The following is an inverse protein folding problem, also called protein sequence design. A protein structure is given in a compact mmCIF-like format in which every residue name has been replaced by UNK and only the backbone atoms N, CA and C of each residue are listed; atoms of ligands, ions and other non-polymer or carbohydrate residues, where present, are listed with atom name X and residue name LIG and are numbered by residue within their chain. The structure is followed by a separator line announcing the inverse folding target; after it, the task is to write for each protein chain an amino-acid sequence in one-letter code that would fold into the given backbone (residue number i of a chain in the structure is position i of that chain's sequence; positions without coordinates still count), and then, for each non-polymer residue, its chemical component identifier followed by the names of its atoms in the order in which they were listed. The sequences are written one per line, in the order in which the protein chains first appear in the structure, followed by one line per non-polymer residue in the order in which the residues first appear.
data_IF_660667846851
#
_entry.id   IF_660667846851
#
_cell.length_a   1.000
_cell.length_b   1.000
_cell.length_c   1.000
_cell.angle_alpha   90.00
_cell.angle_beta   90.00
_cell.angle_gamma   90.00
#
_symmetry.space_group_name_H-M   'P 1'
#
loop_
_entity.id
_entity.type
_entity.pdbx_description
1 polymer ?
#
# COMPACT_ATOMS: atom_id res chain seq x y z
N UNK A 1 24.15 0.01 -44.90
CA UNK A 1 25.76 -0.44 -43.25
C UNK A 1 24.97 -1.97 -43.25
N UNK A 2 24.61 -3.31 -43.35
CA UNK A 2 24.12 -3.85 -43.15
C UNK A 2 25.04 -5.64 -43.11
N UNK A 3 25.86 -5.78 -42.49
CA UNK A 3 26.52 -6.64 -42.34
C UNK A 3 26.97 -7.00 -40.82
N UNK A 4 26.27 -8.01 -40.23
CA UNK A 4 27.04 -8.85 -38.66
C UNK A 4 25.54 -9.25 -38.41
N UNK A 5 24.67 -10.56 -38.75
CA UNK A 5 23.67 -11.27 -38.41
C UNK A 5 23.81 -12.68 -38.22
N UNK A 6 24.86 -12.94 -39.00
CA UNK A 6 25.12 -14.08 -39.42
C UNK A 6 26.18 -14.90 -38.51
N UNK A 7 27.00 -14.42 -37.71
CA UNK A 7 28.17 -15.00 -36.84
C UNK A 7 27.72 -15.65 -35.24
N UNK A 8 26.49 -15.64 -34.94
CA UNK A 8 26.06 -16.28 -33.38
C UNK A 8 25.24 -17.50 -33.33
N UNK A 9 25.59 -18.38 -33.94
CA UNK A 9 24.89 -20.02 -34.03
C UNK A 9 26.09 -20.90 -33.90
N UNK A 10 26.65 -20.81 -32.77
CA UNK A 10 27.92 -21.29 -32.70
C UNK A 10 27.11 -22.25 -31.41
N UNK A 11 26.71 -23.26 -31.97
CA UNK A 11 26.44 -24.47 -31.42
C UNK A 11 27.28 -24.80 -29.95
N UNK A 12 27.18 -24.49 -28.45
CA UNK A 12 27.75 -24.78 -27.51
C UNK A 12 27.83 -26.66 -27.56
N UNK A 13 28.62 -27.28 -26.99
CA UNK A 13 28.44 -28.79 -26.83
C UNK A 13 27.80 -28.53 -25.34
N UNK A 14 26.58 -29.41 -25.36
CA UNK A 14 26.72 -29.84 -23.95
C UNK A 14 27.13 -30.46 -22.90
N UNK A 15 27.92 -29.40 -21.91
CA UNK A 15 28.50 -29.39 -21.06
C UNK A 15 27.20 -29.71 -19.98
N UNK A 16 27.08 -30.82 -19.10
CA UNK A 16 25.74 -30.92 -18.07
C UNK A 16 26.36 -30.22 -17.23
N UNK A 17 25.36 -29.20 -16.68
CA UNK A 17 25.33 -28.26 -15.79
C UNK A 17 25.52 -28.76 -14.24
N UNK A 18 26.02 -28.32 -13.33
CA UNK A 18 26.31 -28.78 -11.95
C UNK A 18 24.68 -28.66 -11.23
N UNK A 19 23.86 -27.97 -11.22
CA UNK A 19 22.48 -28.03 -10.82
C UNK A 19 21.97 -29.21 -11.53
N UNK A 20 22.18 -29.95 -12.58
CA UNK A 20 21.12 -30.93 -13.10
C UNK A 20 21.52 -32.17 -12.54
N UNK A 21 23.08 -32.36 -12.41
CA UNK A 21 23.52 -33.59 -11.65
C UNK A 21 23.23 -33.38 -9.92
N UNK A 22 22.69 -32.14 -9.26
CA UNK A 22 21.80 -31.98 -8.29
C UNK A 22 20.41 -32.57 -7.75
N UNK A 23 20.28 -31.96 -8.90
CA UNK A 23 18.60 -32.44 -9.13
C UNK A 23 18.16 -34.06 -9.27
N UNK A 24 18.91 -34.36 -10.23
CA UNK A 24 18.71 -35.58 -10.58
C UNK A 24 19.14 -36.93 -9.33
N UNK A 25 20.14 -36.38 -8.30
CA UNK A 25 20.40 -36.86 -7.19
C UNK A 25 19.67 -36.87 -5.73
N UNK A 26 18.78 -35.82 -6.36
CA UNK A 26 18.10 -35.86 -5.51
C UNK A 26 16.79 -36.85 -5.26
N UNK A 27 16.20 -37.12 -6.58
CA UNK A 27 15.27 -37.85 -7.25
C UNK A 27 15.97 -39.38 -6.89
N UNK A 28 16.84 -39.90 -6.55
CA UNK A 28 17.45 -41.03 -6.51
C UNK A 28 16.96 -41.72 -4.31
N UNK A 29 16.69 -40.59 -3.69
CA UNK A 29 16.84 -40.65 -2.46
C UNK A 29 15.39 -40.48 -2.28
N UNK A 30 14.09 -41.47 -2.16
CA UNK A 30 12.92 -41.40 -1.84
C UNK A 30 12.78 -40.52 -0.21
N UNK A 31 13.05 -41.22 0.54
CA UNK A 31 13.36 -40.29 1.48
C UNK A 31 13.33 -38.96 1.95
N UNK A 32 14.63 -38.92 1.13
CA UNK A 32 14.79 -36.71 0.95
C UNK A 32 13.57 -36.40 0.30
N UNK A 33 13.05 -36.79 -1.05
CA UNK A 33 12.35 -36.14 -1.49
C UNK A 33 10.47 -35.87 -0.58
N UNK A 34 10.74 -37.02 0.40
CA UNK A 34 9.34 -37.36 1.16
C UNK A 34 9.24 -36.08 1.89
N UNK A 35 10.51 -35.73 2.57
CA UNK A 35 10.88 -34.38 3.40
C UNK A 35 10.85 -33.57 3.06
N UNK A 36 10.77 -33.34 1.49
CA UNK A 36 10.98 -32.01 0.55
C UNK A 36 9.68 -31.99 0.47
N UNK A 37 8.40 -32.75 0.15
CA UNK A 37 6.90 -32.48 -0.14
C UNK A 37 6.51 -32.21 1.18
N UNK A 38 6.48 -32.76 2.28
CA UNK A 38 5.92 -32.32 3.89
C UNK A 38 6.79 -31.18 3.52
N UNK A 39 7.52 -30.42 3.65
CA UNK A 39 7.99 -29.34 4.06
C UNK A 39 6.93 -28.15 2.86
N UNK A 40 7.08 -28.61 1.69
CA UNK A 40 6.06 -27.90 0.76
C UNK A 40 4.94 -27.57 0.99
N UNK A 41 4.45 -28.83 1.28
CA UNK A 41 2.86 -28.82 1.91
C UNK A 41 2.67 -28.01 3.28
N UNK A 42 3.27 -28.30 3.92
CA UNK A 42 3.35 -27.34 5.29
C UNK A 42 3.57 -25.58 4.92
N UNK A 43 4.70 -25.47 4.48
CA UNK A 43 4.64 -23.40 3.94
C UNK A 43 3.56 -23.21 3.20
N UNK A 44 3.04 -23.94 2.01
CA UNK A 44 1.34 -23.87 1.45
C UNK A 44 0.47 -23.64 3.01
N UNK A 45 0.30 -24.63 3.69
CA UNK A 45 -0.67 -24.47 4.35
C UNK A 45 -0.41 -23.17 5.37
N UNK A 46 0.96 -22.68 6.14
CA UNK A 46 1.09 -21.76 6.66
C UNK A 46 0.89 -20.61 6.06
N UNK A 47 1.33 -20.16 4.22
CA UNK A 47 1.23 -19.06 3.81
C UNK A 47 -0.83 -18.89 3.74
N UNK A 48 -1.31 -19.88 3.30
CA UNK A 48 -2.78 -19.62 3.71
C UNK A 48 -3.73 -19.61 4.81
N UNK A 49 -3.00 -20.01 5.75
CA UNK A 49 -3.86 -19.43 6.88
C UNK A 49 -3.01 -17.88 7.19
N UNK A 50 -1.65 -17.67 7.01
CA UNK A 50 -1.54 -16.05 7.35
C UNK A 50 -2.08 -14.83 6.30
N UNK A 51 -2.52 -16.05 4.89
CA UNK A 51 -3.36 -14.62 4.02
C UNK A 51 -4.62 -14.42 4.26
N UNK A 52 -5.32 -15.83 5.22
CA UNK A 52 -6.51 -16.06 5.48
C UNK A 52 -6.66 -14.82 6.31
N UNK A 53 -5.84 -15.08 7.68
CA UNK A 53 -5.67 -14.35 8.86
C UNK A 53 -5.20 -12.89 8.49
N UNK A 54 -4.82 -12.24 7.76
CA UNK A 54 -4.44 -11.08 6.98
C UNK A 54 -5.99 -10.33 6.11
N UNK A 55 -6.46 -11.26 5.04
CA UNK A 55 -8.25 -10.80 4.50
C UNK A 55 -8.72 -10.23 6.22
N UNK A 56 -8.57 -11.41 6.37
CA UNK A 56 -9.75 -11.08 7.95
C UNK A 56 -9.39 -9.74 8.22
N UNK A 57 -8.35 -9.64 8.76
CA UNK A 57 -7.67 -8.33 9.58
C UNK A 57 -8.17 -6.80 8.73
N UNK A 58 -8.18 -7.07 7.70
CA UNK A 58 -8.49 -5.56 6.40
C UNK A 58 -10.32 -5.62 6.65
N UNK A 59 -10.70 -7.09 6.41
CA UNK A 59 -12.45 -6.77 6.22
C UNK A 59 -12.69 -6.37 7.72
N UNK A 60 -12.01 -6.90 9.12
CA UNK A 60 -12.82 -6.23 10.44
C UNK A 60 -12.34 -5.38 10.58
N UNK A 61 -11.25 -4.65 9.76
CA UNK A 61 -10.83 -3.09 10.10
C UNK A 61 -11.62 -2.03 9.65
N UNK A 62 -12.14 -2.56 8.26
CA UNK A 62 -13.14 -2.21 7.85
C UNK A 62 -14.07 -1.71 7.78
N UNK A 63 -14.68 -2.81 8.36
CA UNK A 63 -15.91 -3.16 8.79
C UNK A 63 -16.38 -2.12 10.49
N UNK A 64 -15.27 -2.16 11.26
CA UNK A 64 -15.32 -1.31 12.51
C UNK A 64 -14.92 0.51 12.37
N UNK A 65 -14.28 0.73 10.65
CA UNK A 65 -14.06 1.83 10.13
C UNK A 65 -15.14 2.37 9.41
N UNK A 66 -16.14 1.47 8.85
CA UNK A 66 -17.04 2.28 8.37
C UNK A 66 -18.16 2.17 9.43
N UNK A 67 -18.40 1.50 10.21
CA UNK A 67 -19.53 1.68 11.61
C UNK A 67 -19.67 3.09 12.51
N UNK A 68 -17.76 3.17 12.77
CA UNK A 68 -17.53 4.54 13.34
C UNK A 68 -18.02 5.76 12.33
N UNK A 69 -17.39 5.82 10.80
CA UNK A 69 -18.05 6.79 10.62
C UNK A 69 -19.49 6.86 9.80
N UNK A 70 -20.27 5.52 10.59
CA UNK A 70 -21.89 5.87 10.18
C UNK A 70 -22.72 6.21 11.46
N UNK A 71 -21.57 6.58 12.81
CA UNK A 71 -21.70 6.69 14.79
C UNK A 71 -21.95 7.92 14.10
N UNK A 72 -20.53 8.49 13.30
CA UNK A 72 -20.31 10.11 13.37
C UNK A 72 -20.80 10.83 12.21
N UNK A 73 -22.03 10.19 11.64
CA UNK A 73 -22.75 10.69 11.02
C UNK A 73 -21.81 11.41 9.79
N UNK A 74 -20.83 10.37 9.13
CA UNK A 74 -19.89 10.58 8.14
C UNK A 74 -20.51 10.29 7.06
N UNK A 75 -21.02 11.08 5.92
CA UNK A 75 -22.01 10.19 4.55
C UNK A 75 -20.60 9.16 3.71
N UNK A 76 -19.27 10.35 3.69
CA UNK A 76 -18.65 10.08 2.83
C UNK A 76 -17.63 9.46 3.71
N UNK A 77 -17.43 7.65 3.33
CA UNK A 77 -16.21 6.53 4.07
C UNK A 77 -15.31 5.94 3.09
N UNK A 78 -15.36 6.48 1.93
CA UNK A 78 -14.25 6.01 1.05
C UNK A 78 -12.80 5.73 1.54
N UNK A 79 -12.22 6.79 1.94
CA UNK A 79 -10.86 7.01 2.00
C UNK A 79 -10.91 6.51 3.34
N UNK A 80 -11.58 6.53 4.31
CA UNK A 80 -11.26 5.41 5.37
C UNK A 80 -11.11 3.79 5.30
N UNK A 81 -12.11 3.51 4.84
CA UNK A 81 -11.68 2.01 3.94
C UNK A 81 -10.81 1.88 2.88
N UNK A 82 -10.25 2.84 2.11
CA UNK A 82 -9.14 2.94 1.25
C UNK A 82 -7.87 2.62 2.05
N UNK A 83 -8.55 3.98 3.17
CA UNK A 83 -6.81 4.01 3.99
C UNK A 83 -6.45 2.61 5.13
N UNK A 84 -7.46 2.03 5.71
CA UNK A 84 -7.84 0.57 5.97
C UNK A 84 -6.98 -0.75 5.46
N UNK A 85 -7.32 -0.27 3.84
CA UNK A 85 -6.55 -1.55 2.78
C UNK A 85 -4.92 -1.11 2.88
N UNK A 86 -4.65 0.40 2.63
CA UNK A 86 -3.10 0.42 2.50
C UNK A 86 -2.57 0.47 3.62
N UNK A 87 -2.60 0.34 4.83
CA UNK A 87 -1.80 0.63 5.66
C UNK A 87 -1.57 -1.00 6.52
N UNK A 88 -2.77 -2.00 5.93
CA UNK A 88 -2.69 -3.02 6.82
C UNK A 88 -1.51 -3.86 5.78
N UNK A 89 -0.97 -4.54 6.84
CA UNK A 89 0.13 -5.40 6.46
C UNK A 89 0.19 -6.93 7.54
N UNK A 90 0.36 -7.79 7.29
CA UNK A 90 1.13 -9.12 7.78
C UNK A 90 1.50 -8.59 8.70
N UNK A 91 2.41 -8.21 8.86
CA UNK A 91 3.69 -7.39 10.13
C UNK A 91 3.76 -6.60 10.43
N UNK A 92 3.62 -6.48 11.50
CA UNK A 92 2.89 -5.08 13.19
C UNK A 92 3.84 -4.37 12.64
N UNK A 93 5.44 -4.30 12.37
CA UNK A 93 6.20 -3.73 12.21
C UNK A 93 6.19 -2.78 10.57
N UNK A 94 5.35 -3.44 9.87
CA UNK A 94 5.16 -2.86 8.80
C UNK A 94 3.85 -2.36 8.22
N UNK A 95 3.01 -2.40 8.92
CA UNK A 95 1.76 -1.53 9.58
C UNK A 95 2.12 -0.29 10.12
N UNK A 96 2.96 -0.71 11.29
CA UNK A 96 3.43 0.83 11.30
C UNK A 96 3.95 1.76 10.84
N UNK A 97 4.56 1.20 10.17
CA UNK A 97 5.28 1.93 8.94
C UNK A 97 4.45 2.36 7.99
N UNK A 98 3.26 1.82 7.25
CA UNK A 98 2.50 2.07 6.78
C UNK A 98 1.50 3.25 7.22
N UNK A 99 1.53 2.93 8.26
CA UNK A 99 0.59 4.02 8.93
C UNK A 99 0.96 5.56 9.14
N UNK A 100 2.46 5.46 9.80
CA UNK A 100 3.20 6.94 9.78
C UNK A 100 3.30 7.19 8.17
N UNK A 101 3.75 6.73 7.64
CA UNK A 101 3.99 6.83 6.04
C UNK A 101 2.61 7.65 5.35
N UNK A 102 1.19 6.80 5.85
CA UNK A 102 0.02 7.30 4.91
C UNK A 102 -0.14 8.45 5.80
N UNK A 103 -0.37 8.75 6.88
CA UNK A 103 -0.55 10.27 7.58
C UNK A 103 0.48 11.20 6.86
N UNK A 104 1.35 10.84 7.01
CA UNK A 104 2.42 12.20 6.35
C UNK A 104 1.98 12.38 5.13
N UNK A 105 1.80 11.60 4.08
CA UNK A 105 1.68 11.86 2.66
C UNK A 105 0.43 12.46 2.59
N UNK A 106 -0.35 12.20 3.61
CA UNK A 106 -2.23 13.19 3.39
C UNK A 106 -1.67 14.14 3.97
N UNK A 107 -1.19 14.64 5.41
CA UNK A 107 -0.85 16.04 5.89
C UNK A 107 -0.28 16.73 4.66
N UNK A 108 0.78 15.94 4.03
CA UNK A 108 1.41 16.69 2.40
C UNK A 108 0.53 17.29 1.67
N UNK A 109 -0.01 16.02 0.85
CA UNK A 109 -0.70 16.20 0.02
C UNK A 109 -1.86 17.70 0.56
N UNK A 110 -2.69 17.52 1.48
CA UNK A 110 -3.89 18.33 2.15
C UNK A 110 -3.27 19.82 1.96
N UNK A 111 -2.00 19.90 2.68
CA UNK A 111 -1.30 21.26 3.12
C UNK A 111 -1.41 22.14 1.24
N UNK A 112 -0.42 21.14 0.82
CA UNK A 112 -0.21 21.11 -0.77
C UNK A 112 -1.86 21.65 -1.43
N UNK A 113 -2.46 21.12 -1.61
CA UNK A 113 -3.99 20.91 -2.15
C UNK A 113 -4.29 22.39 -1.28
N UNK A 114 -4.36 22.72 -0.35
CA UNK A 114 -5.25 23.97 0.18
C UNK A 114 -4.11 25.24 0.13
N UNK A 115 -3.32 25.33 0.06
CA UNK A 115 -2.49 26.51 -0.71
C UNK A 115 -2.46 26.28 -1.60
N UNK A 116 -2.33 25.68 -3.25
CA UNK A 116 -2.61 26.12 -4.62
C UNK A 116 -4.21 26.59 -4.28
N UNK A 117 -5.16 25.89 -3.99
CA UNK A 117 -6.76 26.34 -3.65
C UNK A 117 -6.57 28.05 -3.51
N UNK A 118 -6.02 28.30 -2.59
CA UNK A 118 -5.88 29.89 -1.96
C UNK A 118 -5.37 30.40 -2.86
N UNK A 119 -3.87 29.79 -3.60
CA UNK A 119 -3.24 31.38 -4.42
C UNK A 119 -3.72 31.07 -5.55
N UNK A 120 -3.90 30.06 -6.47
CA UNK A 120 -4.60 30.03 -7.63
C UNK A 120 -5.91 29.83 -7.82
N UNK A 121 -7.13 29.18 -6.88
CA UNK A 121 -8.57 29.15 -6.73
C UNK A 121 -8.69 27.51 -6.93
N UNK A 122 -9.83 27.21 -7.24
CA UNK A 122 -10.62 25.91 -7.52
C UNK A 122 -10.35 25.87 -8.71
N UNK A 123 -9.23 25.41 -9.36
CA UNK A 123 -9.50 25.18 -10.91
C UNK A 123 -8.45 23.72 -11.57
N UNK A 124 -8.73 23.38 -12.64
CA UNK A 124 -7.58 22.55 -12.97
C UNK A 124 -6.49 22.58 -12.90
N UNK A 125 -6.06 23.68 -13.43
CA UNK A 125 -4.33 24.26 -13.60
C UNK A 125 -4.04 24.49 -12.20
N UNK A 126 -4.71 24.71 -11.11
CA UNK A 126 -4.24 24.38 -9.64
C UNK A 126 -3.65 22.98 -9.43
N UNK A 127 -4.69 22.14 -9.52
CA UNK A 127 -4.38 20.84 -9.64
C UNK A 127 -2.99 20.18 -10.07
N UNK A 128 -2.85 20.70 -11.36
CA UNK A 128 -1.87 20.19 -12.00
C UNK A 128 -0.14 20.73 -11.44
N UNK A 129 -0.74 21.94 -10.85
CA UNK A 129 0.64 22.53 -10.23
C UNK A 129 1.09 22.10 -9.00
N UNK A 130 -0.43 21.55 -8.08
CA UNK A 130 0.12 21.26 -6.82
C UNK A 130 0.32 19.49 -6.73
N UNK A 131 0.13 19.01 -8.06
CA UNK A 131 0.50 17.28 -8.31
C UNK A 131 1.74 17.46 -8.10
N UNK A 132 2.61 18.49 -9.06
CA UNK A 132 3.54 18.68 -9.39
C UNK A 132 4.69 19.21 -8.14
N UNK A 133 4.51 20.00 -7.67
CA UNK A 133 4.69 20.46 -6.13
C UNK A 133 4.92 19.43 -5.13
N UNK A 134 3.49 18.04 -5.15
CA UNK A 134 3.61 17.08 -4.23
C UNK A 134 4.78 16.25 -4.83
N UNK A 135 4.70 15.79 -5.93
CA UNK A 135 6.14 14.75 -6.30
C UNK A 135 7.29 15.55 -6.42
N UNK A 136 7.39 16.79 -6.38
CA UNK A 136 9.09 16.95 -6.08
C UNK A 136 9.49 17.02 -4.24
N UNK A 137 8.22 17.76 -3.91
CA UNK A 137 7.94 17.53 -2.11
C UNK A 137 8.83 15.95 -2.01
N UNK A 138 7.92 15.24 -2.35
CA UNK A 138 8.03 13.50 -2.38
C UNK A 138 9.24 13.28 -2.45
N UNK A 139 9.93 13.44 -4.10
CA UNK A 139 11.24 13.03 -4.68
C UNK A 139 12.53 13.68 -3.95
N UNK A 140 12.64 14.68 -3.64
CA UNK A 140 13.54 15.54 -3.36
C UNK A 140 14.10 15.61 -1.82
N UNK A 141 13.01 15.33 -0.40
CA UNK A 141 13.13 15.32 0.70
C UNK A 141 13.69 13.92 0.64
N UNK A 142 15.33 13.89 1.37
CA UNK A 142 15.80 12.77 1.12
C UNK A 142 15.24 11.20 2.51
N UNK A 143 14.37 11.79 3.51
CA UNK A 143 13.81 11.52 4.24
C UNK A 143 12.83 11.59 4.55
N UNK A 144 11.82 11.41 2.86
CA UNK A 144 10.32 11.23 3.04
C UNK A 144 10.11 10.08 3.04
N UNK A 145 9.27 9.62 3.19
CA UNK A 145 8.62 8.28 3.57
C UNK A 145 8.79 7.73 1.39
N UNK A 146 9.42 5.97 1.61
CA UNK A 146 9.27 5.55 0.34
C UNK A 146 8.25 5.25 -0.81
N UNK A 147 6.98 5.64 0.12
CA UNK A 147 6.01 5.59 -0.58
C UNK A 147 5.08 7.22 -1.23
N UNK A 148 5.99 8.05 -1.21
CA UNK A 148 6.07 9.24 -1.54
C UNK A 148 4.66 9.66 -2.82
N UNK A 149 4.15 8.61 -3.52
CA UNK A 149 3.16 8.51 -4.36
C UNK A 149 1.90 8.93 -4.05
N UNK A 150 1.68 8.70 -2.52
CA UNK A 150 0.59 8.63 -1.76
C UNK A 150 0.53 10.16 -1.57
N UNK A 151 1.14 11.14 -1.87
CA UNK A 151 0.76 12.68 -1.62
C UNK A 151 0.09 13.29 -2.73
N UNK A 152 0.88 12.87 -3.62
CA UNK A 152 0.31 13.62 -5.18
C UNK A 152 -1.19 12.91 -5.36
N UNK A 153 -1.52 11.57 -4.59
CA UNK A 153 -2.93 10.70 -4.92
C UNK A 153 -3.66 11.49 -3.61
N UNK A 154 -3.27 12.34 -2.77
CA UNK A 154 -3.75 12.72 -1.74
C UNK A 154 -4.14 14.32 -2.25
N UNK A 155 -3.69 15.04 -3.00
CA UNK A 155 -3.63 16.57 -3.75
C UNK A 155 -5.13 16.22 -4.80
N UNK A 156 -4.64 14.63 -5.91
CA UNK A 156 -5.93 14.69 -6.68
C UNK A 156 -7.58 14.50 -5.25
N UNK A 157 -6.92 13.66 -4.42
CA UNK A 157 -8.22 13.01 -3.43
C UNK A 157 -9.25 14.23 -3.09
N UNK A 158 -8.74 15.36 -2.76
CA UNK A 158 -9.03 16.69 -1.72
C UNK A 158 -9.45 17.79 -3.15
N UNK A 159 -8.74 17.86 -4.20
CA UNK A 159 -9.17 19.01 -4.84
C UNK A 159 -10.00 18.49 -6.01
N UNK A 160 -10.02 17.29 -6.36
CA UNK A 160 -11.03 16.56 -7.47
C UNK A 160 -12.41 16.75 -6.93
N UNK A 161 -12.68 16.54 -5.80
CA UNK A 161 -14.34 16.95 -5.59
C UNK A 161 -14.66 18.69 -6.04
N UNK A 162 -13.91 19.17 -5.24
CA UNK A 162 -13.90 20.71 -5.20
C UNK A 162 -14.31 21.34 -6.46
N UNK A 163 -13.49 20.59 -7.31
CA UNK A 163 -13.33 21.35 -8.67
C UNK A 163 -14.66 20.95 -9.20
N UNK A 164 -15.03 19.99 -9.01
CA UNK A 164 -16.26 19.14 -10.29
C UNK A 164 -17.48 19.71 -9.37
N UNK A 165 -17.91 20.02 -8.31
CA UNK A 165 -18.83 20.61 -7.48
C UNK A 165 -18.73 22.53 -7.92
N UNK A 166 -17.84 23.09 -8.28
CA UNK A 166 -17.59 24.46 -8.31
C UNK A 166 -17.35 24.76 -6.79
N UNK A 167 -16.78 24.47 -5.83
CA UNK A 167 -17.02 24.47 -4.76
C UNK A 167 -16.01 26.00 -4.25
N UNK A 168 -16.99 26.88 -3.39
CA UNK A 168 -15.72 28.01 -3.10
C UNK A 168 -14.70 27.52 -2.66
N UNK A 169 -13.53 28.23 -2.11
CA UNK A 169 -12.75 27.81 -1.53
C UNK A 169 -12.67 27.72 -0.16
N UNK A 170 -13.76 28.11 0.69
CA UNK A 170 -14.12 27.37 1.81
C UNK A 170 -14.91 25.84 1.91
N UNK A 171 -15.80 26.03 1.08
CA UNK A 171 -16.25 24.15 0.81
C UNK A 171 -15.06 23.63 0.20
N UNK A 172 -14.39 24.17 -0.42
CA UNK A 172 -12.96 23.31 -0.60
C UNK A 172 -12.28 22.97 0.72
N UNK A 173 -12.01 23.86 1.61
CA UNK A 173 -11.36 23.73 2.70
C UNK A 173 -12.08 22.70 3.60
N UNK A 174 -13.10 22.33 3.88
CA UNK A 174 -14.06 21.70 4.47
C UNK A 174 -13.90 20.30 3.81
N UNK A 175 -13.98 20.08 2.34
CA UNK A 175 -13.83 18.80 1.70
C UNK A 175 -12.80 18.21 2.35
N UNK A 176 -11.48 19.01 1.99
CA UNK A 176 -9.94 18.98 2.18
C UNK A 176 -9.39 18.06 3.72
N UNK A 177 -10.17 18.85 4.81
CA UNK A 177 -10.46 18.90 6.17
C UNK A 177 -11.27 16.77 6.59
N UNK A 178 -12.32 16.99 5.36
CA UNK A 178 -13.30 15.78 6.23
C UNK A 178 -12.13 14.87 5.39
N UNK A 179 -11.79 14.62 4.20
CA UNK A 179 -10.72 13.76 3.82
C UNK A 179 -9.52 13.46 4.56
N UNK A 180 -9.12 14.45 5.43
CA UNK A 180 -7.72 13.88 6.03
C UNK A 180 -8.28 12.89 6.91
N UNK A 181 -9.26 13.93 7.99
CA UNK A 181 -10.07 12.82 9.00
C UNK A 181 -10.81 11.87 8.52
N UNK A 182 -11.01 11.42 7.63
CA UNK A 182 -11.68 10.23 6.95
C UNK A 182 -10.02 9.15 6.76
N UNK A 183 -9.13 9.19 6.22
CA UNK A 183 -8.19 9.09 6.11
C UNK A 183 -7.26 8.62 7.45
N UNK A 184 -7.12 9.97 8.63
CA UNK A 184 -6.38 9.59 9.77
C UNK A 184 -7.65 8.48 10.73
N UNK A 185 -8.98 8.66 10.58
CA UNK A 185 -9.83 7.85 11.02
C UNK A 185 -9.45 5.74 10.89
N UNK A 186 -9.42 6.06 9.28
CA UNK A 186 -9.04 4.72 8.87
C UNK A 186 -7.59 3.61 9.11
N UNK A 187 -6.72 4.74 9.42
CA UNK A 187 -5.20 4.49 9.77
C UNK A 187 -5.66 3.99 11.43
N UNK A 188 -5.75 4.85 11.96
CA UNK A 188 -5.90 4.50 13.27
C UNK A 188 -6.87 2.84 13.62
N UNK A 189 -8.21 2.78 13.11
CA UNK A 189 -8.95 1.82 12.95
C UNK A 189 -7.80 0.52 12.78
N UNK A 190 -6.94 0.88 11.66
CA UNK A 190 -6.26 -0.35 10.98
C UNK A 190 -5.21 -0.45 11.96
N UNK A 191 -4.63 0.52 12.24
CA UNK A 191 -3.53 0.23 13.60
C UNK A 191 -3.79 -0.49 15.26
N UNK A 192 -5.22 -0.19 15.39
CA UNK A 192 -5.39 -0.50 16.51
C UNK A 192 -6.00 -2.43 16.40
N UNK A 193 -6.88 -2.53 15.24
CA UNK A 193 -7.12 -4.03 15.33
C UNK A 193 -5.93 -4.85 15.03
N UNK A 194 -4.91 -4.31 13.77
CA UNK A 194 -3.29 -4.89 13.95
C UNK A 194 -2.14 -4.75 15.23
N UNK A 195 -2.65 -4.18 15.93
CA UNK A 195 -1.85 -4.38 17.09
C UNK A 195 -2.66 -4.79 17.84
N UNK A 196 -4.23 -5.22 18.02
CA UNK A 196 -5.00 -6.23 18.85
C UNK A 196 -4.22 -7.71 18.28
N UNK A 197 -4.21 -7.94 17.06
CA UNK A 197 -4.00 -9.55 16.46
C UNK A 197 -2.70 -9.87 16.96
N UNK A 198 -1.68 -8.85 16.97
CA UNK A 198 -0.32 -8.68 17.07
C UNK A 198 0.10 -8.98 18.85
N UNK A 199 -0.83 -8.70 19.65
CA UNK A 199 -0.91 -9.16 21.43
C UNK A 199 -1.66 -10.45 20.98
N UNK A 200 -2.58 -11.06 20.21
CA UNK A 200 -3.14 -12.25 20.37
C UNK A 200 -2.31 -13.23 20.00
N UNK A 201 -1.67 -13.13 19.01
CA UNK A 201 -0.56 -14.14 18.23
C UNK A 201 0.57 -13.94 19.27
N UNK A 202 1.47 -13.19 19.66
CA UNK A 202 2.55 -13.32 21.01
C UNK A 202 1.88 -14.07 22.35
N UNK A 203 0.83 -13.85 22.90
CA UNK A 203 0.21 -14.47 23.94
C UNK A 203 -0.08 -15.83 23.91
N UNK A 204 -0.98 -16.42 22.72
CA UNK A 204 -1.00 -17.76 21.89
C UNK A 204 0.07 -18.63 21.45
N UNK A 205 1.38 -17.72 20.99
CA UNK A 205 2.62 -18.52 20.74
C UNK A 205 1.76 -19.62 19.25
N UNK A 206 1.02 -19.29 18.66
CA UNK A 206 0.60 -19.40 17.53
C UNK A 206 1.15 -18.49 16.52
#
# INVERSE_FOLDING_TARGET
MCVNFIEAIKVRPFGHSPKSTMIYKTLINPKKRIIELEKTILDEIELKKTTFLYAFRILFGAAIAWMLLDLLHIEKKEWALISVAIVSEPDFGDLRRNTISRIINTISGCLIGIVFIVLTGVNIFSLFLAIAVAIFMGTLIKRYPSSWKLAPSTVIAVMTPAIFQQASWQDALEIALLRTSEVTLGCIVAFLVGWFFSVVKRKFNF
#
